data_IF_431258098178
#
_entry.id   IF_431258098178
#
_cell.length_a   1.000
_cell.length_b   1.000
_cell.length_c   1.000
_cell.angle_alpha   90.00
_cell.angle_beta   90.00
_cell.angle_gamma   90.00
#
_symmetry.space_group_name_H-M   'P 1'
#
loop_
_entity.id
_entity.type
_entity.pdbx_description
1 polymer ?
#
# COMPACT_ATOMS: atom_id res chain seq x y z
N UNK A 1 -3.99 -8.43 -26.51
CA UNK A 1 -3.99 -7.04 -26.74
C UNK A 1 -5.12 -6.64 -25.45
N UNK A 2 -4.65 -6.34 -24.29
CA UNK A 2 -5.24 -5.57 -23.11
C UNK A 2 -5.69 -4.39 -23.32
N UNK A 3 -6.30 -3.66 -23.55
CA UNK A 3 -6.11 -2.45 -23.43
C UNK A 3 -6.88 -1.70 -21.87
N UNK A 4 -5.93 -1.16 -21.15
CA UNK A 4 -6.54 -0.62 -20.06
C UNK A 4 -7.48 0.33 -20.29
N UNK A 5 -8.64 0.50 -19.91
CA UNK A 5 -9.58 1.67 -20.28
C UNK A 5 -9.64 3.01 -19.87
N UNK A 6 -9.55 3.37 -21.21
CA UNK A 6 -9.67 4.54 -21.26
C UNK A 6 -10.32 5.92 -20.66
N UNK A 7 -10.08 6.07 -19.37
CA UNK A 7 -10.52 6.94 -18.17
C UNK A 7 -9.61 7.57 -17.15
N UNK A 8 -8.26 7.68 -17.60
CA UNK A 8 -7.31 8.13 -16.06
C UNK A 8 -7.02 8.97 -16.65
N UNK A 9 -7.66 10.51 -16.09
CA UNK A 9 -7.00 12.02 -16.34
C UNK A 9 -4.90 11.75 -15.89
N UNK A 10 -4.83 12.45 -16.30
CA UNK A 10 -3.18 12.13 -16.37
C UNK A 10 -2.91 12.09 -14.48
N UNK A 11 -3.91 12.74 -13.42
CA UNK A 11 -3.36 12.80 -12.05
C UNK A 11 -3.91 11.11 -11.61
N UNK A 12 -4.99 10.96 -12.33
CA UNK A 12 -5.06 8.83 -11.93
C UNK A 12 -4.25 8.02 -11.89
N UNK A 13 -3.71 8.04 -13.69
CA UNK A 13 -2.53 7.61 -14.17
C UNK A 13 -1.56 7.39 -12.95
N UNK A 14 -0.84 8.82 -12.58
CA UNK A 14 0.46 8.65 -11.65
C UNK A 14 -0.17 7.86 -10.51
N UNK A 15 -1.52 7.87 -10.10
CA UNK A 15 -1.86 7.12 -8.78
C UNK A 15 -1.44 5.88 -8.59
N UNK A 16 -2.16 5.83 -10.08
CA UNK A 16 -1.81 3.78 -10.47
C UNK A 16 -0.52 3.72 -10.87
N UNK A 17 0.59 4.66 -11.17
CA UNK A 17 1.65 4.39 -11.28
C UNK A 17 2.56 4.44 -10.11
N UNK A 18 2.09 5.19 -8.97
CA UNK A 18 3.32 5.53 -7.64
C UNK A 18 2.63 3.77 -7.09
N UNK A 19 0.92 3.24 -6.74
CA UNK A 19 0.94 2.21 -6.48
C UNK A 19 1.47 0.68 -6.64
N UNK A 20 1.46 0.76 -8.02
CA UNK A 20 2.36 -0.08 -8.85
C UNK A 20 3.56 -0.25 -9.06
N UNK A 21 4.46 0.92 -8.65
CA UNK A 21 5.70 1.24 -8.49
C UNK A 21 6.21 0.77 -6.92
N UNK A 22 4.84 1.20 -6.47
CA UNK A 22 5.66 0.87 -5.14
C UNK A 22 5.37 -0.13 -4.43
N UNK A 23 4.28 -1.12 -5.01
CA UNK A 23 4.36 -3.05 -4.84
C UNK A 23 5.30 -3.54 -5.79
N UNK A 24 5.61 -2.98 -6.84
CA UNK A 24 7.43 -3.62 -7.30
C UNK A 24 8.55 -3.21 -6.87
N UNK A 25 8.72 -2.35 -6.24
CA UNK A 25 9.81 -2.02 -5.39
C UNK A 25 9.63 -2.80 -3.47
N UNK A 26 8.66 -2.76 -3.10
CA UNK A 26 7.87 -3.80 -2.46
C UNK A 26 8.77 -5.33 -2.40
N UNK A 27 7.94 -5.68 -3.34
CA UNK A 27 7.78 -7.00 -3.98
C UNK A 27 9.43 -7.28 -4.15
N UNK A 28 10.38 -6.32 -4.62
CA UNK A 28 11.88 -6.25 -5.15
C UNK A 28 12.38 -6.74 -3.51
N UNK A 29 12.28 -5.79 -2.92
CA UNK A 29 12.58 -6.07 -1.26
C UNK A 29 12.79 -6.98 -0.49
N UNK A 30 11.72 -7.51 -0.64
CA UNK A 30 11.39 -8.51 0.20
C UNK A 30 11.71 -9.91 -0.90
N UNK A 31 11.41 -10.02 -2.11
CA UNK A 31 12.12 -11.68 -2.50
C UNK A 31 13.76 -12.24 -2.18
N UNK A 32 14.16 -11.32 -1.67
CA UNK A 32 15.81 -12.38 -1.51
C UNK A 32 15.53 -12.77 -0.09
N UNK A 33 14.44 -12.39 0.71
CA UNK A 33 14.26 -12.61 2.17
C UNK A 33 13.14 -13.92 1.99
N UNK A 34 12.19 -13.96 0.79
CA UNK A 34 11.15 -14.92 0.73
C UNK A 34 12.02 -16.79 0.76
N UNK A 35 12.84 -16.46 0.05
CA UNK A 35 14.07 -17.47 -0.25
C UNK A 35 14.30 -18.41 0.84
N UNK A 36 14.59 -17.56 1.70
CA UNK A 36 14.95 -17.69 3.56
C UNK A 36 14.01 -18.52 4.32
N UNK A 37 12.50 -18.11 3.77
CA UNK A 37 11.43 -18.14 4.94
C UNK A 37 10.55 -19.62 4.57
N UNK A 38 10.77 -20.55 4.76
CA UNK A 38 10.02 -21.51 4.83
C UNK A 38 9.91 -21.94 6.34
N UNK A 39 9.27 -20.69 6.38
CA UNK A 39 8.79 -21.14 8.57
C UNK A 39 7.17 -21.11 8.14
N UNK A 40 6.24 -21.94 9.71
CA UNK A 40 5.43 -21.66 9.56
C UNK A 40 4.47 -20.09 9.98
N UNK A 41 3.38 -20.25 8.79
CA UNK A 41 2.53 -19.25 8.92
C UNK A 41 2.33 -18.42 10.21
N UNK A 42 2.31 -16.73 9.97
CA UNK A 42 1.91 -16.14 11.50
C UNK A 42 1.17 -14.89 11.05
N UNK A 43 0.62 -14.68 11.92
CA UNK A 43 -0.49 -14.16 12.17
C UNK A 43 -0.31 -12.80 12.58
N UNK A 44 -0.30 -11.45 11.10
CA UNK A 44 0.01 -10.25 11.47
C UNK A 44 -0.26 -9.65 10.22
N UNK A 45 -0.98 -8.94 10.43
CA UNK A 45 -1.27 -7.65 8.74
C UNK A 45 -0.87 -6.37 9.32
N UNK A 46 0.17 -5.81 8.26
CA UNK A 46 0.33 -4.21 8.33
C UNK A 46 -0.44 -3.71 7.34
N UNK A 47 -0.97 -2.62 7.19
CA UNK A 47 -1.48 -1.94 6.31
C UNK A 47 -1.11 -0.32 6.11
N UNK A 48 -1.28 0.53 4.63
CA UNK A 48 -0.52 1.30 4.61
C UNK A 48 -1.77 2.59 4.85
N UNK A 49 -1.74 3.52 5.48
CA UNK A 49 -2.42 4.59 6.71
C UNK A 49 -2.13 5.80 5.71
N UNK A 50 -3.51 6.33 4.80
CA UNK A 50 -3.04 7.77 4.14
C UNK A 50 -3.73 8.95 4.50
N UNK A 51 -3.56 10.13 4.78
CA UNK A 51 -4.49 11.56 5.01
C UNK A 51 -4.07 12.30 3.81
N UNK A 52 -5.41 12.83 3.42
CA UNK A 52 -5.08 13.66 2.04
C UNK A 52 -5.14 15.34 2.62
N UNK A 53 -4.09 15.83 2.34
CA UNK A 53 -3.73 17.37 2.09
C UNK A 53 -4.19 17.55 0.95
N UNK A 54 -4.50 17.22 -0.37
CA UNK A 54 -4.81 17.48 -1.59
C UNK A 54 -6.34 16.76 -1.92
N UNK A 55 -7.67 17.94 -2.10
CA UNK A 55 -8.47 17.41 -2.30
C UNK A 55 -8.82 16.64 -3.95
N UNK A 56 -8.08 17.04 -4.71
CA UNK A 56 -7.76 16.77 -6.07
C UNK A 56 -7.20 15.04 -6.23
N UNK A 57 -6.09 15.18 -4.99
CA UNK A 57 -5.13 14.05 -5.24
C UNK A 57 -6.83 12.83 -4.17
N UNK A 58 -7.11 13.07 -3.15
CA UNK A 58 -8.27 11.98 -2.62
C UNK A 58 -8.94 11.29 -3.68
N UNK A 59 -9.61 12.47 -4.61
CA UNK A 59 -10.47 12.24 -5.75
C UNK A 59 -9.90 10.78 -6.44
N UNK A 60 -8.42 11.55 -7.01
CA UNK A 60 -8.50 10.63 -7.86
C UNK A 60 -7.71 9.13 -7.26
N UNK A 61 -7.38 8.74 -5.98
CA UNK A 61 -7.13 7.75 -5.15
C UNK A 61 -8.76 6.64 -5.19
N UNK A 62 -9.70 7.75 -4.83
CA UNK A 62 -10.90 6.99 -4.87
C UNK A 62 -11.77 6.86 -6.55
N UNK A 63 -11.47 7.36 -7.00
CA UNK A 63 -11.59 6.89 -8.71
C UNK A 63 -11.16 5.56 -8.91
N UNK A 64 -9.71 5.90 -8.77
CA UNK A 64 -8.94 4.02 -8.91
C UNK A 64 -9.42 3.20 -8.05
N UNK A 65 -10.59 3.43 -7.33
CA UNK A 65 -10.46 2.31 -5.94
C UNK A 65 -9.32 1.73 -5.29
N UNK A 66 -8.54 3.00 -4.71
CA UNK A 66 -7.25 2.30 -4.07
C UNK A 66 -7.20 2.63 -2.80
N UNK A 67 -8.71 3.03 -1.92
CA UNK A 67 -8.40 3.66 -0.95
C UNK A 67 -9.74 2.75 0.16
N UNK A 68 -9.84 2.75 1.17
CA UNK A 68 -11.08 2.75 1.88
C UNK A 68 -11.06 3.24 3.37
N UNK A 69 -12.33 3.61 3.73
CA UNK A 69 -12.43 4.46 4.89
C UNK A 69 -11.71 3.58 6.36
N UNK A 70 -10.68 4.15 6.75
CA UNK A 70 -10.15 3.66 7.96
C UNK A 70 -10.75 4.13 9.28
N UNK A 71 -11.65 3.56 10.14
CA UNK A 71 -11.95 4.20 11.36
C UNK A 71 -12.71 5.30 11.61
N UNK A 72 -12.16 6.77 11.63
CA UNK A 72 -12.21 8.16 11.32
C UNK A 72 -12.39 8.27 9.73
N UNK A 73 -13.11 9.56 9.36
CA UNK A 73 -13.14 10.06 8.19
C UNK A 73 -11.95 10.81 7.51
N UNK A 74 -11.36 10.98 8.15
CA UNK A 74 -9.59 11.66 7.71
C UNK A 74 -8.55 10.82 7.06
N UNK A 75 -8.61 9.33 7.57
CA UNK A 75 -7.74 8.45 7.54
C UNK A 75 -8.24 7.26 7.08
N UNK A 76 -7.59 6.86 5.76
CA UNK A 76 -7.93 6.01 4.56
C UNK A 76 -6.84 4.85 4.60
N UNK A 77 -7.33 3.17 4.42
CA UNK A 77 -6.43 2.64 4.41
C UNK A 77 -6.32 2.25 2.91
N UNK A 78 -5.00 2.69 2.04
CA UNK A 78 -4.54 1.84 1.17
C UNK A 78 -5.03 0.33 0.80
N UNK A 79 -5.69 0.36 -0.31
CA UNK A 79 -6.23 -1.30 -0.80
C UNK A 79 -4.69 -1.35 -1.14
N UNK A 80 -4.58 -2.90 -0.96
CA UNK A 80 -3.66 -3.99 -1.41
C UNK A 80 -3.52 -4.39 -2.56
N UNK A 81 -3.10 -4.23 -3.79
CA UNK A 81 -3.10 -5.02 -4.86
C UNK A 81 -1.59 -6.02 -5.51
N UNK A 82 -0.44 -5.99 -4.26
CA UNK A 82 0.35 -6.70 -4.09
C UNK A 82 0.24 -7.86 -3.66
N UNK A 83 1.38 -8.83 -4.03
CA UNK A 83 1.52 -10.16 -3.82
C UNK A 83 1.67 -10.18 -2.15
N UNK A 84 0.67 -10.87 -1.56
CA UNK A 84 0.43 -10.57 0.19
C UNK A 84 2.04 -11.12 0.45
N UNK A 85 2.71 -11.09 1.39
CA UNK A 85 4.05 -11.47 2.16
C UNK A 85 3.43 -13.46 2.78
N UNK A 86 3.77 -14.32 1.94
CA UNK A 86 3.01 -15.79 2.31
C UNK A 86 3.19 -16.22 4.08
N UNK A 87 3.08 -15.03 4.85
CA UNK A 87 2.85 -16.20 6.17
C UNK A 87 3.88 -15.10 6.97
N UNK A 88 4.71 -14.03 6.97
CA UNK A 88 5.75 -13.32 7.36
C UNK A 88 5.54 -11.59 7.37
N UNK A 89 5.11 -11.25 8.70
CA UNK A 89 4.65 -9.78 9.38
C UNK A 89 5.80 -9.17 8.89
N UNK A 90 6.93 -9.63 9.37
CA UNK A 90 8.16 -8.60 9.09
C UNK A 90 8.20 -8.21 7.38
N UNK A 91 8.35 -9.53 6.63
CA UNK A 91 8.02 -8.67 5.31
C UNK A 91 6.77 -8.17 4.61
N UNK A 92 5.79 -8.40 5.64
CA UNK A 92 4.65 -7.52 5.58
C UNK A 92 4.58 -6.08 5.36
N UNK A 93 5.66 -5.71 6.93
CA UNK A 93 5.59 -4.80 7.42
C UNK A 93 6.45 -4.35 6.61
N UNK A 94 8.07 -4.45 5.93
CA UNK A 94 8.52 -4.09 4.89
C UNK A 94 7.82 -3.79 3.65
N UNK A 95 7.46 -4.55 3.47
CA UNK A 95 6.88 -4.16 1.72
C UNK A 95 5.56 -2.52 2.14
N UNK A 96 4.94 -2.90 2.78
CA UNK A 96 3.85 -1.54 3.23
C UNK A 96 4.97 0.02 3.83
N UNK A 97 6.19 -0.44 4.30
CA UNK A 97 7.35 0.84 4.29
C UNK A 97 7.45 1.74 3.25
N UNK A 98 7.55 0.53 2.14
CA UNK A 98 8.67 0.56 0.45
C UNK A 98 7.12 1.22 0.00
N UNK A 99 5.64 1.21 -0.17
CA UNK A 99 5.42 1.77 -0.31
C UNK A 99 4.98 3.27 -0.06
N UNK A 100 4.36 3.01 1.43
CA UNK A 100 4.83 4.30 2.22
C UNK A 100 6.04 5.48 1.48
N UNK A 101 7.25 4.92 1.15
CA UNK A 101 8.05 5.89 0.54
C UNK A 101 7.86 6.44 -0.95
N UNK A 102 7.94 5.79 -1.58
CA UNK A 102 7.18 5.25 -3.00
C UNK A 102 5.67 6.91 -2.76
N UNK A 103 4.96 6.70 -2.26
CA UNK A 103 3.46 7.44 -2.14
C UNK A 103 4.43 9.17 -1.53
N UNK A 104 5.13 8.95 -0.60
CA UNK A 104 5.96 10.02 -0.25
C UNK A 104 7.01 10.75 -0.92
N UNK A 105 7.34 10.28 -2.02
CA UNK A 105 8.35 10.47 -3.28
C UNK A 105 7.53 11.21 -4.22
N UNK A 106 6.10 10.44 -4.56
CA UNK A 106 5.49 11.12 -5.87
C UNK A 106 4.40 12.28 -5.20
N UNK A 107 3.73 11.92 -3.97
CA UNK A 107 2.96 12.95 -3.67
C UNK A 107 3.98 13.92 -2.29
N UNK A 108 4.73 14.24 -2.50
CA UNK A 108 5.35 14.92 -1.36
C UNK A 108 4.49 16.33 -1.23
N UNK A 109 4.39 16.91 0.61
CA UNK A 109 3.17 17.52 0.53
C UNK A 109 1.78 17.37 0.57
N UNK A 110 1.59 16.59 -0.22
CA UNK A 110 0.16 16.35 -1.00
C UNK A 110 -0.81 15.37 -0.05
N UNK A 111 0.04 14.58 0.62
CA UNK A 111 -0.70 13.41 1.43
C UNK A 111 0.49 13.43 2.46
N UNK A 112 -0.07 12.64 3.82
CA UNK A 112 0.55 12.11 4.98
C UNK A 112 0.52 9.97 4.65
N UNK A 113 1.45 9.85 4.73
CA UNK A 113 1.61 7.83 4.62
C UNK A 113 2.42 7.46 5.65
N UNK A 114 1.90 6.44 6.14
CA UNK A 114 2.73 5.71 7.31
C UNK A 114 2.11 4.05 6.82
N UNK A 115 2.79 3.54 7.99
CA UNK A 115 2.15 1.56 8.41
C UNK A 115 1.59 1.91 9.56
N UNK A 116 0.47 1.37 9.81
CA UNK A 116 0.40 0.60 11.05
C UNK A 116 0.20 -1.27 11.01
N UNK A 117 0.50 -1.48 11.85
CA UNK A 117 0.84 -3.12 11.73
C UNK A 117 -0.15 -3.25 13.37
N UNK A 118 -0.79 -4.46 12.88
CA UNK A 118 -1.98 -5.03 14.13
C UNK A 118 -1.28 -6.64 13.97
N UNK A 119 -0.61 -6.33 15.03
CA UNK A 119 -0.26 -8.03 15.52
C UNK A 119 -1.34 -8.58 15.79
N UNK A 120 -2.19 -9.81 15.52
CA UNK A 120 -3.35 -10.53 16.44
C UNK A 120 -2.16 -11.44 17.31
N UNK A 121 -2.26 -11.26 18.68
CA UNK A 121 -1.62 -12.21 19.64
C UNK A 121 -3.10 -12.36 19.78
N UNK A 122 -2.70 -14.20 20.11
CA UNK A 122 -3.69 -14.80 20.66
C UNK A 122 -3.84 -13.77 22.57
N UNK A 123 -4.86 -13.28 23.23
CA UNK A 123 -5.29 -13.15 24.20
C UNK A 123 -5.16 -14.52 25.09
N UNK A 124 -4.58 -15.02 26.36
CA UNK A 124 -4.43 -15.87 26.71
C UNK A 124 -5.68 -16.58 26.66
#
# INVERSE_FOLDING_TARGET
MGGLPKRYGGLDRTVIEAIELGGIQAERAVVPRLAELRGPGMRGRSSVLVEFRDPKLHSAFRRTGSIVPWRSTTTWTLVRRWAEAEGSADLDEAMCLEVVRELKHWFDGRLRAWVATSIEGRGS
#
